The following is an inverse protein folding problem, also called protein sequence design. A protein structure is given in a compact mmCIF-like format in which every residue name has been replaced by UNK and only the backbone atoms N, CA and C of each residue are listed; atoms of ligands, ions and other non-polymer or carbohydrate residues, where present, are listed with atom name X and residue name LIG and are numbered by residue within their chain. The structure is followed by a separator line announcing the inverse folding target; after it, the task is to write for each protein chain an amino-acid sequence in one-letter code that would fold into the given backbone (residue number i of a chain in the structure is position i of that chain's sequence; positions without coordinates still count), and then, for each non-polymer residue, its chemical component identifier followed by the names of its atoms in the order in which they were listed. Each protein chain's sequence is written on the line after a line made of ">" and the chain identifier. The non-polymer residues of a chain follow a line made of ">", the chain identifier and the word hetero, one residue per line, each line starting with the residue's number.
data_IF_167290007534
#
_entry.id   IF_167290007534
#
_cell.length_a   1.000
_cell.length_b   1.000
_cell.length_c   1.000
_cell.angle_alpha   90.00
_cell.angle_beta   90.00
_cell.angle_gamma   90.00
#
_symmetry.space_group_name_H-M   'P 1'
#
loop_
_entity.id
_entity.type
_entity.pdbx_description
1 polymer ?
#
# COMPACT_ATOMS: atom_id res chain seq x y z
N UNK A 1 -24.06 -30.14 -20.29
CA UNK A 1 -22.66 -30.26 -19.71
C UNK A 1 -21.59 -29.86 -20.10
N UNK A 2 -21.51 -29.83 -21.36
CA UNK A 2 -19.86 -29.17 -21.77
C UNK A 2 -20.37 -27.76 -21.81
N UNK A 3 -20.95 -26.77 -21.91
CA UNK A 3 -20.69 -25.43 -21.49
C UNK A 3 -20.33 -25.27 -19.86
N UNK A 4 -20.99 -25.94 -19.26
CA UNK A 4 -20.48 -25.22 -17.76
C UNK A 4 -19.06 -26.24 -17.54
N UNK A 5 -18.44 -27.18 -17.66
CA UNK A 5 -17.34 -27.40 -18.09
C UNK A 5 -16.50 -26.57 -18.66
N UNK A 6 -16.72 -25.71 -19.77
CA UNK A 6 -15.88 -24.95 -20.36
C UNK A 6 -15.88 -23.28 -19.26
N UNK A 7 -17.06 -23.01 -18.75
CA UNK A 7 -17.13 -21.46 -17.82
C UNK A 7 -16.23 -22.15 -16.77
N UNK A 8 -16.55 -23.08 -16.12
CA UNK A 8 -15.35 -23.50 -14.62
C UNK A 8 -13.75 -23.60 -15.21
N UNK A 9 -13.46 -23.82 -16.68
CA UNK A 9 -11.95 -24.04 -17.29
C UNK A 9 -11.67 -22.50 -17.37
N UNK A 10 -12.47 -21.83 -17.81
CA UNK A 10 -12.25 -19.86 -18.03
C UNK A 10 -12.21 -19.81 -16.72
N UNK A 11 -12.72 -19.81 -15.79
CA UNK A 11 -12.78 -18.84 -14.69
C UNK A 11 -11.70 -19.37 -13.63
N UNK A 12 -11.52 -20.77 -13.75
CA UNK A 12 -10.07 -21.02 -12.84
C UNK A 12 -8.24 -20.64 -13.82
N UNK A 13 -8.61 -20.53 -15.27
CA UNK A 13 -7.86 -19.85 -16.20
C UNK A 13 -7.51 -18.25 -15.74
N UNK A 14 -8.81 -17.63 -15.91
CA UNK A 14 -8.59 -16.04 -15.91
C UNK A 14 -8.04 -16.10 -13.88
N UNK A 15 -8.58 -16.26 -13.59
CA UNK A 15 -8.09 -16.59 -12.05
C UNK A 15 -6.64 -16.37 -11.39
N UNK A 16 -6.23 -17.64 -12.24
CA UNK A 16 -4.77 -17.52 -12.36
C UNK A 16 -3.62 -16.49 -12.89
N UNK A 17 -3.93 -15.96 -14.05
CA UNK A 17 -3.77 -14.89 -14.64
C UNK A 17 -4.18 -13.49 -13.77
N UNK A 18 -5.06 -13.36 -13.12
CA UNK A 18 -5.52 -12.11 -11.98
C UNK A 18 -4.65 -12.25 -11.38
N UNK A 19 -4.43 -13.62 -10.77
CA UNK A 19 -3.56 -13.66 -9.23
C UNK A 19 -2.09 -13.37 -9.33
N UNK A 20 -1.61 -13.72 -10.50
CA UNK A 20 -0.03 -13.29 -11.16
C UNK A 20 -0.06 -12.06 -11.64
N UNK A 21 -0.86 -10.97 -12.10
CA UNK A 21 -1.02 -9.76 -12.35
C UNK A 21 -1.05 -8.77 -10.96
N UNK A 22 -1.86 -9.28 -9.87
CA UNK A 22 -1.89 -8.57 -8.93
C UNK A 22 -0.72 -8.93 -8.21
N UNK A 23 0.34 -9.79 -8.06
CA UNK A 23 1.66 -9.92 -7.57
C UNK A 23 2.50 -9.22 -8.34
N UNK A 24 2.28 -8.96 -9.16
CA UNK A 24 3.10 -8.20 -10.22
C UNK A 24 2.83 -6.47 -9.78
N UNK A 25 1.67 -6.43 -9.73
CA UNK A 25 1.18 -4.97 -9.06
C UNK A 25 1.67 -4.62 -8.09
N UNK A 26 1.46 -5.39 -6.58
CA UNK A 26 2.05 -5.10 -5.58
C UNK A 26 3.89 -4.95 -6.01
N UNK A 27 4.35 -6.16 -6.60
CA UNK A 27 5.93 -5.46 -6.89
C UNK A 27 6.19 -4.04 -7.20
N UNK A 28 5.60 -3.53 -8.50
CA UNK A 28 5.61 -2.47 -8.70
C UNK A 28 5.20 -1.19 -7.80
N UNK A 29 3.86 -1.39 -6.59
CA UNK A 29 3.31 -0.81 -5.88
C UNK A 29 4.17 -0.05 -4.96
N UNK A 30 4.71 -1.60 -4.33
CA UNK A 30 6.38 -1.23 -3.57
C UNK A 30 7.26 -0.69 -3.91
N UNK A 31 7.39 0.14 -4.96
CA UNK A 31 8.69 0.26 -5.53
C UNK A 31 10.16 -0.86 -5.55
N UNK A 32 9.90 -2.03 -5.81
CA UNK A 32 10.56 -3.10 -6.22
C UNK A 32 10.88 -3.15 -7.45
N UNK A 33 10.65 -2.46 -7.90
CA UNK A 33 10.85 -2.63 -9.37
C UNK A 33 12.47 -3.54 -10.11
N UNK A 34 13.11 -2.87 -9.21
CA UNK A 34 14.59 -3.40 -9.48
C UNK A 34 14.75 -4.96 -9.18
N UNK A 35 13.69 -5.79 -8.38
CA UNK A 35 13.43 -7.06 -8.36
C UNK A 35 12.81 -7.81 -9.58
N UNK A 36 12.33 -6.92 -10.40
CA UNK A 36 11.43 -7.32 -11.68
C UNK A 36 12.23 -7.80 -12.75
N UNK A 37 13.52 -8.36 -12.50
CA UNK A 37 14.39 -8.75 -13.90
C UNK A 37 13.71 -9.35 -15.01
N UNK A 38 14.01 -9.37 -16.14
CA UNK A 38 12.85 -9.31 -17.46
C UNK A 38 12.90 -11.45 -17.10
N UNK A 39 14.09 -12.06 -16.35
CA UNK A 39 14.03 -13.55 -16.17
C UNK A 39 12.81 -13.78 -15.10
N UNK A 40 12.98 -12.85 -13.86
CA UNK A 40 12.38 -13.16 -12.79
C UNK A 40 10.71 -12.91 -13.32
N UNK A 41 10.42 -11.78 -14.11
CA UNK A 41 9.11 -11.88 -14.75
C UNK A 41 8.77 -13.19 -15.23
N UNK A 42 9.69 -14.05 -16.00
CA UNK A 42 9.26 -14.96 -17.16
C UNK A 42 9.00 -16.47 -15.50
N UNK A 43 10.04 -16.27 -14.65
CA UNK A 43 9.91 -17.18 -13.52
C UNK A 43 7.88 -16.79 -13.26
N UNK A 44 7.90 -15.76 -12.72
CA UNK A 44 6.32 -15.44 -12.11
C UNK A 44 5.54 -16.14 -13.12
N UNK A 45 5.02 -15.85 -14.41
CA UNK A 45 4.63 -16.54 -14.96
C UNK A 45 4.16 -18.15 -15.48
N UNK A 46 5.59 -18.89 -14.74
CA UNK A 46 5.47 -20.38 -15.29
C UNK A 46 4.29 -20.92 -14.60
N UNK A 47 4.08 -20.73 -13.41
CA UNK A 47 3.06 -21.23 -12.28
C UNK A 47 1.83 -21.23 -12.93
N UNK A 48 1.15 -19.84 -13.49
CA UNK A 48 -0.23 -19.06 -14.04
C UNK A 48 0.03 -20.30 -15.08
N UNK A 49 0.29 -20.12 -16.06
CA UNK A 49 0.75 -20.76 -16.91
C UNK A 49 0.60 -22.58 -17.26
N UNK A 50 1.48 -23.34 -16.06
CA UNK A 50 1.72 -24.45 -15.87
C UNK A 50 -0.10 -24.77 -15.12
N UNK A 51 -0.62 -24.04 -14.21
CA UNK A 51 -2.04 -24.08 -14.18
C UNK A 51 -2.89 -24.06 -15.05
N UNK A 52 -3.15 -23.10 -15.88
CA UNK A 52 -4.20 -22.75 -17.06
C UNK A 52 -3.78 -24.57 -18.00
N UNK A 53 -2.47 -24.75 -18.21
CA UNK A 53 -1.81 -26.07 -18.97
C UNK A 53 -3.15 -27.43 -18.14
N UNK A 54 -3.05 -27.22 -16.65
CA UNK A 54 -3.66 -27.95 -16.23
C UNK A 54 -4.68 -28.15 -15.94
N UNK A 55 -5.44 -27.03 -16.35
CA UNK A 55 -6.94 -26.83 -15.94
C UNK A 55 -7.86 -27.19 -17.62
N UNK A 56 -6.71 -27.02 -18.43
CA UNK A 56 -7.38 -27.23 -20.20
C UNK A 56 -7.47 -28.89 -20.22
N UNK A 57 -6.04 -29.59 -19.87
CA UNK A 57 -5.89 -30.91 -19.95
C UNK A 57 -6.50 -31.63 -18.99
N UNK A 58 -7.35 -31.00 -18.27
CA UNK A 58 -8.13 -31.69 -16.65
C UNK A 58 -9.21 -32.91 -17.61
N UNK A 59 -9.52 -32.78 -18.71
CA UNK A 59 -10.61 -33.75 -19.51
C UNK A 59 -9.58 -34.91 -19.74
N UNK A 60 -8.37 -35.13 -19.27
CA UNK A 60 -7.47 -36.17 -19.93
C UNK A 60 -7.34 -37.04 -18.41
N UNK A 61 -7.01 -35.91 -17.46
CA UNK A 61 -6.61 -36.56 -16.06
C UNK A 61 -7.26 -36.46 -14.97
N UNK A 62 -8.61 -35.76 -14.92
CA UNK A 62 -9.74 -35.02 -13.56
C UNK A 62 -8.68 -35.33 -12.44
N UNK A 63 -7.79 -34.54 -12.22
CA UNK A 63 -7.02 -34.26 -11.40
C UNK A 63 -7.22 -33.10 -10.91
N UNK A 64 -7.73 -32.05 -11.31
CA UNK A 64 -8.44 -30.68 -10.89
C UNK A 64 -10.01 -30.55 -10.40
N UNK A 65 -10.68 -31.25 -11.01
CA UNK A 65 -12.10 -31.77 -10.92
C UNK A 65 -12.76 -33.07 -11.03
N UNK A 66 -13.39 -33.49 -11.11
CA UNK A 66 -14.25 -35.00 -11.37
C UNK A 66 -15.76 -34.86 -10.66
N UNK A 67 -16.89 -35.97 -11.17
CA UNK A 67 -17.99 -36.14 -11.20
C UNK A 67 -18.88 -34.96 -10.55
N UNK A 68 -19.11 -34.78 -12.22
CA UNK A 68 -20.24 -33.58 -12.28
C UNK A 68 -21.76 -33.76 -12.00
N UNK A 69 -21.87 -33.78 -10.69
CA UNK A 69 -23.69 -34.32 -10.27
C UNK A 69 -24.51 -33.18 -10.85
N UNK A 70 -25.39 -33.39 -11.16
CA UNK A 70 -26.57 -32.27 -10.99
C UNK A 70 -27.55 -32.33 -9.76
N UNK A 71 -27.20 -31.06 -9.22
CA UNK A 71 -28.34 -30.56 -7.93
C UNK A 71 -29.04 -29.88 -8.09
N UNK A 72 -29.90 -30.18 -8.37
CA UNK A 72 -30.90 -29.25 -8.97
C UNK A 72 -31.18 -28.86 -10.48
N UNK A 73 -31.24 -27.47 -10.41
CA UNK A 73 -30.47 -26.43 -11.73
C UNK A 73 -28.84 -26.24 -11.74
N UNK A 74 -28.47 -26.50 -10.81
CA UNK A 74 -26.92 -26.92 -10.76
C UNK A 74 -25.97 -27.97 -11.13
N UNK A 75 -25.06 -27.90 -10.81
CA UNK A 75 -24.03 -28.96 -11.36
C UNK A 75 -22.71 -28.24 -10.35
N UNK A 76 -22.56 -29.66 -9.11
CA UNK A 76 -21.95 -29.99 -8.08
C UNK A 76 -20.62 -30.85 -8.94
N UNK A 77 -19.38 -30.26 -8.60
CA UNK A 77 -18.18 -31.30 -8.92
C UNK A 77 -17.21 -31.26 -7.54
N UNK A 78 -16.37 -32.20 -7.22
CA UNK A 78 -15.46 -33.40 -6.51
C UNK A 78 -14.32 -32.13 -6.85
N UNK A 79 -13.60 -31.87 -5.91
CA UNK A 79 -12.14 -31.03 -5.83
C UNK A 79 -11.46 -32.18 -5.72
N UNK A 80 -10.17 -32.35 -6.15
CA UNK A 80 -9.04 -33.30 -6.82
C UNK A 80 -8.05 -32.45 -6.58
N UNK A 81 -6.58 -33.52 -6.04
CA UNK A 81 -5.34 -32.98 -5.97
C UNK A 81 -4.82 -31.86 -6.16
N UNK A 82 -4.80 -31.80 -7.71
CA UNK A 82 -4.34 -30.77 -7.93
C UNK A 82 -5.62 -29.28 -8.01
N UNK A 83 -6.53 -29.40 -7.17
CA UNK A 83 -7.30 -28.19 -7.02
C UNK A 83 -6.51 -27.54 -5.42
N UNK A 84 -6.54 -28.36 -5.16
CA UNK A 84 -5.57 -27.67 -4.27
C UNK A 84 -4.38 -27.55 -4.19
N UNK A 85 -3.95 -27.43 -4.99
CA UNK A 85 -2.09 -27.00 -5.74
C UNK A 85 -2.56 -26.09 -6.16
N UNK A 86 -3.56 -25.25 -7.36
CA UNK A 86 -4.46 -24.18 -7.56
C UNK A 86 -4.43 -23.18 -6.36
N UNK A 87 -5.46 -23.76 -5.07
CA UNK A 87 -5.19 -23.04 -4.06
C UNK A 87 -4.18 -22.38 -3.20
N UNK A 88 -3.47 -23.32 -3.10
CA UNK A 88 -2.14 -23.12 -2.49
C UNK A 88 -1.37 -21.64 -3.57
N UNK A 89 -1.36 -22.18 -4.68
CA UNK A 89 -0.45 -21.27 -5.33
C UNK A 89 -1.51 -19.70 -5.05
N UNK A 90 -2.48 -19.52 -5.18
CA UNK A 90 -3.64 -18.61 -5.36
C UNK A 90 -3.10 -17.72 -3.97
N UNK A 91 -3.04 -18.65 -2.80
CA UNK A 91 -2.77 -17.95 -1.35
C UNK A 91 -1.54 -17.64 -1.34
N UNK A 92 -0.63 -17.88 -1.96
CA UNK A 92 1.06 -17.72 -1.96
C UNK A 92 1.11 -16.52 -2.84
N UNK A 93 0.52 -16.39 -3.64
CA UNK A 93 0.56 -14.39 -4.60
C UNK A 93 0.20 -14.02 -4.06
N UNK A 94 -1.20 -14.03 -3.42
CA UNK A 94 -2.17 -13.18 -3.01
C UNK A 94 -2.09 -13.12 -1.56
N UNK A 95 -1.32 -13.62 -1.24
CA UNK A 95 -0.93 -13.47 0.86
C UNK A 95 0.43 -12.83 0.71
N UNK A 96 1.22 -12.63 -0.27
CA UNK A 96 2.77 -12.32 -0.20
C UNK A 96 2.55 -11.06 -0.72
N UNK A 97 1.56 -10.65 -1.75
CA UNK A 97 1.13 -9.54 -2.29
C UNK A 97 0.63 -8.53 -1.12
N UNK A 98 -0.73 -8.74 -0.57
CA UNK A 98 -0.64 -8.21 0.78
C UNK A 98 0.08 -8.00 1.79
N UNK A 99 0.66 -9.35 2.47
CA UNK A 99 1.89 -8.42 3.21
C UNK A 99 3.10 -7.67 2.63
N UNK A 100 3.20 -7.34 1.32
CA UNK A 100 4.39 -6.76 0.74
C UNK A 100 3.67 -4.97 0.89
N UNK A 101 2.23 -4.94 0.55
CA UNK A 101 1.63 -3.38 1.08
C UNK A 101 1.38 -3.08 2.07
N UNK A 102 0.95 -3.80 2.92
CA UNK A 102 1.11 -4.07 4.56
C UNK A 102 1.93 -3.47 4.80
N UNK A 103 3.58 -4.08 5.02
CA UNK A 103 4.38 -3.17 5.19
C UNK A 103 4.82 -2.10 4.73
N UNK A 104 4.26 -1.64 3.42
CA UNK A 104 4.67 -0.62 2.45
C UNK A 104 3.88 0.69 3.16
N UNK A 105 2.41 0.43 3.75
CA UNK A 105 1.43 0.74 4.51
C UNK A 105 2.00 1.75 6.07
N UNK A 106 3.43 1.04 6.38
CA UNK A 106 3.41 1.80 7.34
C UNK A 106 3.99 2.76 7.54
N UNK A 107 4.27 3.10 6.31
CA UNK A 107 5.03 4.58 6.26
C UNK A 107 4.74 6.05 6.69
N UNK A 108 5.06 7.08 6.51
CA UNK A 108 4.59 8.01 6.91
C UNK A 108 3.85 8.85 6.26
N UNK A 109 3.53 8.63 4.66
CA UNK A 109 2.82 9.01 4.04
C UNK A 109 1.07 9.23 4.48
N UNK A 110 0.30 9.67 4.77
CA UNK A 110 -1.16 9.14 4.45
C UNK A 110 -1.90 8.76 3.67
N UNK A 111 -1.46 9.59 2.39
CA UNK A 111 -2.20 9.42 1.27
C UNK A 111 -1.80 7.78 0.80
N UNK A 112 -0.63 7.33 0.63
CA UNK A 112 -0.10 6.03 0.70
C UNK A 112 -0.60 4.61 1.49
N UNK A 113 -0.83 5.18 2.26
CA UNK A 113 -1.62 4.50 3.55
C UNK A 113 -2.83 3.99 3.15
N UNK A 114 -3.76 4.84 3.06
CA UNK A 114 -5.09 4.91 2.38
C UNK A 114 -5.03 4.49 0.73
N UNK A 115 -4.01 4.35 -0.16
CA UNK A 115 -4.04 3.76 -1.52
C UNK A 115 -3.58 2.15 -0.94
N UNK A 116 -2.57 1.63 0.28
CA UNK A 116 -2.52 0.34 0.62
C UNK A 116 -3.47 -0.20 1.07
N UNK A 117 -4.19 0.45 1.97
CA UNK A 117 -5.71 -0.24 3.04
C UNK A 117 -6.51 -0.65 1.73
N UNK A 118 -7.08 0.47 0.66
CA UNK A 118 -8.06 0.06 -0.37
C UNK A 118 -7.53 -1.50 -1.16
N UNK A 119 -6.22 -1.24 -1.56
CA UNK A 119 -5.36 -2.60 -2.07
C UNK A 119 -6.00 -4.15 -1.02
N UNK A 120 -5.31 -3.47 0.15
CA UNK A 120 -5.31 -4.62 1.39
C UNK A 120 -7.02 -5.30 0.94
N UNK A 121 -8.38 -3.97 1.34
CA UNK A 121 -9.50 -4.70 1.12
C UNK A 121 -10.15 -5.38 -0.06
N UNK A 122 -9.61 -4.88 -1.23
CA UNK A 122 -9.41 -5.62 -2.16
C UNK A 122 -9.47 -6.84 -2.56
N UNK A 123 -8.43 -7.46 -1.95
CA UNK A 123 -8.04 -8.74 -1.87
C UNK A 123 -8.80 -9.32 -0.98
N UNK A 124 -9.09 -8.37 -0.22
CA UNK A 124 -10.16 -9.68 0.82
C UNK A 124 -11.51 -10.75 0.22
N UNK A 125 -12.59 -10.13 -1.08
CA UNK A 125 -13.36 -10.56 -1.09
C UNK A 125 -12.61 -12.27 -1.95
N UNK A 126 -11.80 -12.61 -2.63
CA UNK A 126 -11.61 -14.13 -3.21
C UNK A 126 -10.24 -14.40 -2.47
N UNK A 127 -10.04 -13.88 -0.86
CA UNK A 127 -9.54 -14.61 -0.13
C UNK A 127 -10.54 -15.21 0.65
N UNK A 128 -11.80 -14.78 1.08
CA UNK A 128 -12.92 -15.27 1.65
C UNK A 128 -13.56 -16.31 1.00
N UNK A 129 -13.75 -16.03 -0.17
CA UNK A 129 -14.99 -16.85 -0.88
C UNK A 129 -13.92 -17.75 -1.63
N UNK A 130 -12.69 -17.95 -1.82
CA UNK A 130 -11.71 -19.23 -2.24
C UNK A 130 -11.40 -20.13 -0.95
N UNK A 131 -11.80 -19.61 0.17
CA UNK A 131 -11.49 -20.09 1.92
C UNK A 131 -12.43 -20.88 1.69
N UNK A 132 -13.84 -20.47 1.45
CA UNK A 132 -15.19 -20.87 2.05
C UNK A 132 -15.48 -22.20 0.18
N UNK A 133 -14.89 -22.03 -0.65
CA UNK A 133 -15.14 -23.20 -1.28
C UNK A 133 -13.90 -24.23 -1.33
N UNK A 134 -12.82 -24.19 -0.55
CA UNK A 134 -11.74 -25.15 -0.30
C UNK A 134 -12.38 -25.48 0.90
N UNK A 135 -13.37 -25.18 1.87
CA UNK A 135 -13.38 -25.67 2.40
C UNK A 135 -14.89 -26.23 3.12
N UNK A 136 -15.55 -26.50 1.48
CA UNK A 136 -16.97 -26.80 1.21
C UNK A 136 -17.85 -26.03 2.00
N UNK A 137 -18.13 -25.30 2.67
CA UNK A 137 -19.19 -24.15 3.50
C UNK A 137 -20.02 -23.98 2.79
N UNK A 138 -19.91 -23.95 1.41
CA UNK A 138 -20.88 -23.24 0.58
C UNK A 138 -21.39 -24.46 -0.31
N UNK A 139 -23.07 -24.42 -0.28
CA UNK A 139 -23.83 -25.53 -1.01
C UNK A 139 -23.37 -25.89 -2.53
N UNK A 140 -23.14 -26.84 -2.85
CA UNK A 140 -23.56 -27.99 -3.71
C UNK A 140 -23.89 -26.72 -4.89
N UNK A 141 -22.68 -26.68 -5.89
CA UNK A 141 -22.68 -25.97 -6.71
C UNK A 141 -23.51 -24.70 -7.42
N UNK A 142 -22.54 -23.75 -5.78
CA UNK A 142 -22.66 -22.46 -6.03
C UNK A 142 -21.29 -22.03 -6.01
N UNK A 143 -20.76 -21.13 -6.91
CA UNK A 143 -19.69 -20.52 -6.78
C UNK A 143 -19.40 -19.16 -6.45
N UNK A 144 -18.91 -18.79 -5.32
CA UNK A 144 -18.45 -17.09 -4.89
C UNK A 144 -17.99 -17.05 -5.47
N UNK A 145 -16.63 -17.28 -6.54
CA UNK A 145 -15.41 -17.09 -6.63
C UNK A 145 -15.69 -16.19 -7.99
N UNK A 146 -16.36 -15.78 -9.34
CA UNK A 146 -16.83 -14.63 -9.85
C UNK A 146 -17.87 -13.77 -9.01
N UNK A 147 -18.30 -13.81 -8.29
CA UNK A 147 -18.39 -12.74 -7.13
C UNK A 147 -17.79 -12.10 -6.50
N UNK A 148 -16.91 -12.86 -5.92
CA UNK A 148 -15.52 -12.51 -5.28
C UNK A 148 -15.18 -11.16 -6.10
N UNK A 149 -14.58 -11.71 -7.18
CA UNK A 149 -13.82 -10.85 -7.76
C UNK A 149 -14.60 -9.84 -8.70
N UNK A 150 -15.81 -10.13 -8.55
CA UNK A 150 -16.54 -8.68 -9.25
C UNK A 150 -16.33 -7.44 -7.75
N UNK A 151 -16.63 -7.85 -6.57
CA UNK A 151 -15.91 -7.17 -5.91
C UNK A 151 -15.07 -6.53 -5.35
N UNK A 152 -14.27 -7.57 -5.66
CA UNK A 152 -12.47 -6.70 -6.27
C UNK A 152 -12.39 -5.58 -6.81
N UNK A 153 -13.31 -5.98 -8.05
CA UNK A 153 -13.23 -4.82 -9.56
C UNK A 153 -13.49 -3.87 -8.72
N UNK A 154 -14.77 -3.65 -7.84
CA UNK A 154 -15.33 -2.33 -7.72
C UNK A 154 -14.55 -1.93 -6.87
N UNK A 155 -13.99 -2.50 -5.81
CA UNK A 155 -12.99 -1.81 -4.39
C UNK A 155 -11.97 -1.52 -5.65
N UNK A 156 -11.29 -2.09 -6.42
CA UNK A 156 -10.02 -1.31 -7.75
C UNK A 156 -10.73 0.26 -8.29
N UNK A 157 -11.94 -0.48 -8.82
CA UNK A 157 -12.06 1.04 -9.77
C UNK A 157 -12.39 2.46 -8.57
N UNK A 158 -13.19 2.29 -7.22
CA UNK A 158 -12.68 3.36 -6.44
C UNK A 158 -11.64 3.66 -5.79
N UNK A 159 -10.58 2.63 -5.95
CA UNK A 159 -8.98 2.82 -5.69
C UNK A 159 -8.35 3.76 -6.85
N UNK A 160 -8.77 3.53 -7.70
CA UNK A 160 -8.12 4.10 -9.37
C UNK A 160 -8.86 5.56 -8.99
N UNK A 161 -10.32 4.94 -9.01
CA UNK A 161 -10.75 7.00 -9.54
C UNK A 161 -10.63 8.06 -7.93
N UNK A 162 -10.80 7.01 -6.81
CA UNK A 162 -11.16 8.05 -5.88
C UNK A 162 -9.55 8.55 -5.17
N UNK A 163 -8.94 7.35 -5.20
CA UNK A 163 -7.38 7.43 -4.33
C UNK A 163 -6.16 7.64 -5.46
N UNK A 164 -6.33 7.46 -6.84
CA UNK A 164 -5.41 7.65 -7.58
C UNK A 164 -4.51 7.22 -7.33
N UNK A 165 -4.58 5.41 -7.11
CA UNK A 165 -3.70 4.45 -7.14
C UNK A 165 -2.26 4.68 -8.38
N UNK A 166 -2.59 4.95 -9.45
CA UNK A 166 -1.72 5.06 -10.59
C UNK A 166 -1.45 6.66 -11.23
N UNK A 167 -1.50 7.81 -10.39
CA UNK A 167 -1.18 9.21 -10.20
C UNK A 167 0.18 9.24 -9.66
N UNK A 168 1.48 8.61 -10.71
CA UNK A 168 2.37 8.77 -10.46
C UNK A 168 3.37 10.03 -10.13
N UNK A 169 2.38 10.84 -9.35
CA UNK A 169 2.82 12.73 -8.94
C UNK A 169 3.22 12.45 -7.39
N UNK A 170 3.09 11.80 -6.47
CA UNK A 170 3.39 12.06 -5.03
C UNK A 170 4.67 11.46 -4.96
N UNK A 171 5.18 10.23 -5.42
CA UNK A 171 6.31 9.85 -5.27
C UNK A 171 7.54 10.94 -5.84
N UNK A 172 7.18 11.56 -7.17
CA UNK A 172 8.41 11.97 -7.72
C UNK A 172 8.48 13.28 -6.32
N UNK A 173 7.40 14.43 -6.23
CA UNK A 173 7.15 15.16 -5.35
C UNK A 173 7.57 14.85 -4.38
N UNK A 174 7.12 14.04 -3.44
CA UNK A 174 8.15 13.13 -1.81
C UNK A 174 9.75 12.81 -2.26
N UNK A 175 10.02 12.54 -3.10
CA UNK A 175 11.69 11.81 -3.16
C UNK A 175 12.43 12.89 -3.64
N UNK A 176 11.75 14.13 -4.45
CA UNK A 176 12.70 15.48 -4.89
C UNK A 176 12.42 15.93 -3.61
N UNK A 177 11.56 16.67 -2.64
CA UNK A 177 11.26 16.83 -1.36
C UNK A 177 12.11 16.48 -0.27
N UNK A 178 12.32 15.73 -0.20
CA UNK A 178 13.12 14.86 0.58
C UNK A 178 14.69 14.68 0.29
N UNK A 179 15.00 14.46 -1.06
CA UNK A 179 16.52 14.83 -1.43
C UNK A 179 16.52 16.57 -1.37
N UNK A 180 15.81 17.37 -1.21
CA UNK A 180 16.42 19.01 -1.68
C UNK A 180 16.61 19.45 -0.26
N UNK A 181 18.10 20.04 -0.58
CA UNK A 181 19.16 20.29 0.48
C UNK A 181 18.25 21.79 1.35
N UNK A 182 17.23 22.09 0.43
CA UNK A 182 16.58 23.60 0.72
C UNK A 182 15.51 23.29 1.81
N UNK A 183 14.91 23.64 2.56
CA UNK A 183 14.33 23.59 3.44
C UNK A 183 13.20 24.12 2.88
N UNK A 184 11.73 22.80 3.05
CA UNK A 184 10.51 23.06 2.64
C UNK A 184 9.64 23.18 3.62
N UNK A 185 8.67 23.93 3.76
CA UNK A 185 7.34 24.01 4.54
C UNK A 185 6.29 24.00 3.96
N UNK A 186 5.28 22.92 4.63
CA UNK A 186 3.96 23.39 3.77
C UNK A 186 3.31 23.76 5.01
N UNK A 187 2.39 24.83 4.44
CA UNK A 187 1.53 25.42 5.11
C UNK A 187 -0.08 24.75 4.70
N UNK A 188 -1.13 24.53 5.78
CA UNK A 188 -2.27 25.05 5.73
C UNK A 188 -3.33 26.27 4.90
N UNK A 189 -4.48 26.69 5.13
CA UNK A 189 -5.07 28.09 4.51
C UNK A 189 -5.00 28.99 5.71
N UNK A 190 -4.77 27.96 6.94
CA UNK A 190 -4.96 28.89 7.96
C UNK A 190 -3.42 29.02 8.80
N UNK A 191 -2.46 29.35 8.03
CA UNK A 191 -0.84 28.94 8.30
C UNK A 191 -0.40 27.91 9.25
N UNK A 192 -0.93 26.89 9.39
CA UNK A 192 -0.23 25.88 10.42
C UNK A 192 0.34 25.02 9.65
N UNK A 193 1.46 24.49 9.79
CA UNK A 193 2.48 23.30 9.07
C UNK A 193 2.09 22.12 9.18
N UNK A 194 1.64 21.46 7.95
CA UNK A 194 0.82 20.23 7.64
C UNK A 194 1.83 19.04 7.45
N UNK A 195 3.11 20.13 6.77
CA UNK A 195 3.93 19.33 6.93
C UNK A 195 5.72 19.65 6.38
N UNK A 196 6.68 18.75 6.59
CA UNK A 196 8.56 19.34 7.07
C UNK A 196 9.02 18.27 6.11
N UNK A 197 10.17 18.98 5.65
CA UNK A 197 10.78 17.99 4.57
C UNK A 197 12.68 17.70 5.78
N UNK A 198 13.12 16.65 5.31
CA UNK A 198 14.19 15.94 6.32
C UNK A 198 15.11 17.49 6.47
N UNK A 199 15.48 18.63 5.72
CA UNK A 199 16.14 19.71 5.88
C UNK A 199 15.89 20.40 6.24
N UNK A 200 14.03 20.65 6.83
CA UNK A 200 13.94 22.06 7.35
C UNK A 200 13.54 21.36 8.94
N UNK A 201 13.43 19.86 9.29
CA UNK A 201 13.91 19.28 10.05
C UNK A 201 15.09 19.03 11.14
N UNK A 202 15.92 19.57 10.22
CA UNK A 202 17.56 19.88 10.76
C UNK A 202 17.68 21.05 11.11
N UNK A 203 17.30 21.87 9.96
CA UNK A 203 17.73 23.47 10.56
C UNK A 203 16.72 23.84 11.50
N UNK A 204 15.46 23.41 11.42
CA UNK A 204 14.71 24.25 12.76
C UNK A 204 15.20 23.11 14.21
N UNK A 205 16.23 21.97 14.71
CA UNK A 205 16.44 21.75 15.36
C UNK A 205 17.95 22.13 15.20
N UNK A 206 18.78 22.91 14.72
CA UNK A 206 20.25 23.69 15.00
C UNK A 206 19.59 24.90 15.73
N UNK A 207 18.62 25.38 15.03
CA UNK A 207 18.20 26.88 15.07
C UNK A 207 17.35 26.49 16.94
N UNK A 208 16.55 25.49 17.45
CA UNK A 208 16.52 25.67 18.74
C UNK A 208 17.77 25.11 19.54
N UNK A 209 18.43 24.37 18.86
CA UNK A 209 19.69 24.26 19.98
C UNK A 209 20.56 25.69 19.71
N UNK A 210 21.10 26.33 18.59
CA UNK A 210 21.76 27.62 19.19
C UNK A 210 21.39 28.81 19.78
N UNK A 211 19.74 28.76 19.62
CA UNK A 211 18.95 29.57 20.46
C UNK A 211 18.53 29.52 21.79
N UNK A 212 19.50 27.99 22.29
CA UNK A 212 19.11 27.76 23.31
C UNK A 212 20.85 28.37 24.49
N UNK A 213 21.53 28.64 22.86
CA UNK A 213 23.07 29.07 23.53
C UNK A 213 23.54 30.59 23.71
N UNK A 214 22.37 31.14 23.15
CA UNK A 214 22.81 32.56 22.84
C UNK A 214 21.85 33.75 23.77
N UNK A 215 22.48 34.21 24.84
CA UNK A 215 22.12 35.02 26.05
C UNK A 215 21.62 36.74 25.21
N UNK A 216 21.06 36.75 24.32
CA UNK A 216 20.66 38.01 23.70
C UNK A 216 19.16 37.75 23.20
N UNK A 217 19.03 36.15 22.90
CA UNK A 217 17.32 35.92 22.28
C UNK A 217 16.86 34.59 23.91
N UNK A 218 16.31 36.10 24.86
CA UNK A 218 15.75 35.21 26.09
C UNK A 218 14.15 34.91 25.47
N UNK A 219 14.18 33.52 24.77
CA UNK A 219 13.05 32.77 24.39
C UNK A 219 12.48 32.30 25.75
N UNK A 220 11.09 32.64 25.86
CA UNK A 220 10.21 32.20 27.35
C UNK A 220 9.89 30.25 26.94
N UNK A 221 11.13 29.94 27.38
CA UNK A 221 11.18 28.61 27.96
C UNK A 221 11.00 27.57 26.67
N UNK A 222 12.08 27.17 25.86
CA UNK A 222 11.76 25.33 25.46
C UNK A 222 12.72 24.74 26.82
N UNK A 223 12.54 25.64 27.73
CA UNK A 223 13.07 24.25 29.07
C UNK A 223 11.90 23.37 29.46
N UNK A 224 11.17 23.61 29.12
CA UNK A 224 10.18 22.49 29.42
C UNK A 224 9.72 21.56 28.49
N UNK A 225 10.53 21.33 27.44
CA UNK A 225 10.51 20.61 26.13
C UNK A 225 11.19 19.53 26.59
N UNK A 226 12.43 20.07 27.38
CA UNK A 226 13.30 19.35 27.42
C UNK A 226 13.54 18.33 28.87
N UNK A 227 12.79 18.87 29.65
CA UNK A 227 12.41 18.26 31.26
C UNK A 227 10.69 17.33 31.00
N UNK A 228 10.39 17.27 29.76
CA UNK A 228 9.11 16.48 29.72
C UNK A 228 9.17 15.12 30.24
N UNK A 229 9.42 14.88 31.69
CA UNK A 229 9.11 13.45 32.40
C UNK A 229 8.29 12.55 31.55
N UNK A 230 8.42 11.17 31.24
CA UNK A 230 7.56 10.01 30.88
C UNK A 230 6.76 9.68 30.66
N UNK A 231 5.77 10.93 30.99
CA UNK A 231 4.46 10.75 31.43
C UNK A 231 3.40 11.65 30.37
N UNK A 232 4.04 12.25 29.26
CA UNK A 232 3.57 13.22 27.99
C UNK A 232 3.15 12.84 26.91
N UNK A 233 2.09 12.47 26.86
CA UNK A 233 1.40 12.15 25.85
C UNK A 233 1.93 12.67 24.44
N UNK A 234 1.90 11.94 23.26
CA UNK A 234 1.84 12.00 21.66
C UNK A 234 1.77 13.58 21.52
N UNK A 235 0.11 13.27 21.59
CA UNK A 235 -0.46 14.76 21.18
C UNK A 235 0.08 16.28 21.72
N UNK A 236 0.10 16.14 23.15
CA UNK A 236 0.90 17.16 23.72
C UNK A 236 2.20 17.66 23.06
N UNK A 237 2.99 16.22 23.30
CA UNK A 237 4.33 16.59 22.35
C UNK A 237 4.47 17.54 21.19
N UNK A 238 3.36 16.95 20.01
CA UNK A 238 2.71 17.35 19.09
C UNK A 238 2.74 19.07 18.89
N UNK A 239 1.74 19.16 20.03
CA UNK A 239 1.22 20.73 20.35
C UNK A 239 1.90 21.75 20.82
N UNK A 240 3.44 21.12 21.49
CA UNK A 240 3.86 21.56 22.03
C UNK A 240 5.26 22.43 21.01
N UNK A 241 5.41 21.54 19.80
CA UNK A 241 6.49 21.54 18.97
C UNK A 241 5.50 22.49 17.92
N UNK A 242 4.57 22.22 17.70
CA UNK A 242 3.81 23.27 16.89
C UNK A 242 3.87 24.73 17.28
N UNK A 243 3.09 24.68 18.64
CA UNK A 243 3.99 25.89 19.47
C UNK A 243 5.17 26.94 19.22
N UNK A 244 5.98 25.98 19.20
CA UNK A 244 7.68 26.38 18.81
C UNK A 244 7.72 27.05 17.80
N UNK A 245 7.18 26.16 16.73
CA UNK A 245 7.38 26.18 15.13
C UNK A 245 6.43 27.80 14.73
N UNK A 246 5.17 27.90 15.39
CA UNK A 246 4.86 29.25 15.05
C UNK A 246 5.17 30.14 15.33
N UNK A 247 6.26 30.22 16.56
CA UNK A 247 6.69 31.10 17.38
C UNK A 247 8.33 31.83 16.56
N UNK A 248 8.63 30.60 15.74
CA UNK A 248 9.78 30.72 15.05
C UNK A 248 9.17 31.10 13.72
N UNK A 249 8.45 31.15 13.44
CA UNK A 249 7.74 31.46 11.99
C UNK A 249 7.23 33.02 12.32
N UNK A 250 6.41 33.49 13.47
CA UNK A 250 5.94 34.67 13.91
C UNK A 250 7.62 36.13 13.87
N UNK A 251 8.74 34.95 14.31
CA UNK A 251 9.83 36.09 14.26
C UNK A 251 10.76 35.30 12.93
N UNK A 252 10.33 35.00 12.06
CA UNK A 252 10.43 34.73 10.63
C UNK A 252 11.24 36.32 9.36
N UNK A 253 10.23 37.28 10.10
CA UNK A 253 11.39 38.60 9.20
C UNK A 253 12.36 39.09 9.75
N UNK A 254 12.72 38.87 11.28
CA UNK A 254 13.78 39.36 12.10
C UNK A 254 15.01 38.11 11.72
N UNK A 255 14.71 36.61 11.61
CA UNK A 255 15.69 35.58 11.24
C UNK A 255 15.96 35.82 9.37
N UNK A 256 15.04 35.96 8.81
CA UNK A 256 15.55 36.15 7.64
C UNK A 256 16.79 37.48 7.73
N UNK A 257 16.07 38.59 8.27
CA UNK A 257 17.92 39.49 8.42
C UNK A 257 18.81 39.19 9.12
N UNK A 258 18.69 38.42 9.96
CA UNK A 258 20.10 38.10 10.53
C UNK A 258 20.52 36.49 9.52
N UNK A 259 19.87 36.24 8.86
CA UNK A 259 20.28 35.01 8.11
C UNK A 259 21.27 35.82 6.74
N UNK A 260 20.59 36.71 6.26
CA UNK A 260 21.13 37.76 5.36
C UNK A 260 22.82 38.77 5.73
N UNK A 261 22.32 38.61 7.19
CA UNK A 261 23.57 39.10 7.63
C UNK A 261 25.21 37.98 7.71
N UNK A 262 24.10 37.29 7.75
CA UNK A 262 25.31 35.58 8.03
C UNK A 262 25.93 34.99 7.02
N UNK A 263 25.41 35.35 5.78
CA UNK A 263 25.43 34.69 4.27
C UNK A 263 24.92 33.55 4.00
N UNK A 264 24.07 32.85 5.43
CA UNK A 264 23.30 31.45 4.92
C UNK A 264 22.06 30.85 4.30
N UNK A 265 21.42 32.30 3.83
CA UNK A 265 20.86 31.97 2.40
C UNK A 265 21.06 32.65 1.22
N UNK A 266 21.33 31.64 0.03
CA UNK A 266 21.12 31.67 -1.36
C UNK A 266 20.04 31.25 -1.48
N UNK A 267 18.98 32.45 -1.78
CA UNK A 267 18.02 32.45 -2.57
C UNK A 267 17.98 32.31 -3.94
N UNK A 268 17.24 31.31 -4.43
CA UNK A 268 17.13 30.86 -5.92
C UNK A 268 15.55 30.72 -6.26
#
# INVERSE_FOLDING_TARGET
>A
MQGIVFWVTLEAACSSVVTALFFIFTLYFTHRRQWLSAKRRALIWIIPIFNIGLVLTNHWHHWVWHDFTPVGNRVAFSQGAAYLWLAAWFYIYVLTGVLMVARAAIGPSTLYRQQALTVIVSACPPLIGGTLHVLELVPAGISLLPMSFLFTGLTYFTSLFRFRLFDLLPIARDTLIENMTDCVLVLDNEGRVIDLNPAAQQFTHRLAHQAGSSRSLAIPSIAGATTAGPGMTASGRSQLIGQSVNWVLGQWPSLLRHCKKMNLLRCW
#
